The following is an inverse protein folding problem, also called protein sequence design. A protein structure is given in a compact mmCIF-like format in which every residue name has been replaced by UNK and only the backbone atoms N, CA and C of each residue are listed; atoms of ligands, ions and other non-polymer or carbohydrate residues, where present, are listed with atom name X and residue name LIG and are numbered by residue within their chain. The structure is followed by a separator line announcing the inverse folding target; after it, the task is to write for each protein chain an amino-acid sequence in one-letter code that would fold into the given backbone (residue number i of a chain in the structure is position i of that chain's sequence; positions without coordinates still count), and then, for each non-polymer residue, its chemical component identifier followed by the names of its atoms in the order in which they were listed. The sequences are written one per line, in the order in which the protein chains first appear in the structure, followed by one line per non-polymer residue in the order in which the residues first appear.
data_IF_329166302119
#
_entry.id   IF_329166302119
#
_cell.length_a   1.000
_cell.length_b   1.000
_cell.length_c   1.000
_cell.angle_alpha   90.00
_cell.angle_beta   90.00
_cell.angle_gamma   90.00
#
_symmetry.space_group_name_H-M   'P 1'
#
loop_
_entity.id
_entity.type
_entity.pdbx_description
1 polymer ?
#
# COMPACT_ATOMS: atom_id res chain seq x y z
N UNK A 1 -1.90 2.72 4.56
CA UNK A 1 -0.13 2.54 4.28
C UNK A 1 0.60 2.81 5.53
N UNK A 2 1.53 2.41 6.07
CA UNK A 2 2.18 2.65 7.78
C UNK A 2 3.11 1.96 7.60
N UNK A 3 4.71 2.67 7.86
CA UNK A 3 5.30 2.07 8.22
C UNK A 3 6.23 1.92 9.30
N UNK A 4 5.60 2.58 10.43
CA UNK A 4 5.65 2.74 11.97
C UNK A 4 5.39 4.39 12.66
N UNK A 5 4.96 5.23 11.70
CA UNK A 5 4.37 6.30 11.86
C UNK A 5 3.72 6.25 13.22
N UNK A 6 2.52 5.51 13.03
CA UNK A 6 1.62 5.66 14.71
C UNK A 6 2.31 4.79 15.58
N UNK A 7 3.59 4.19 15.63
CA UNK A 7 4.28 3.01 16.93
C UNK A 7 4.08 3.68 18.24
N UNK A 8 4.55 5.18 17.93
CA UNK A 8 4.66 6.00 19.63
C UNK A 8 3.31 6.97 19.88
N UNK A 9 2.49 6.79 18.90
CA UNK A 9 1.17 7.32 19.17
C UNK A 9 -0.04 6.74 20.20
N UNK A 10 -0.83 6.97 20.91
CA UNK A 10 -2.17 6.43 21.33
C UNK A 10 -2.80 6.37 20.64
N UNK A 11 -2.82 5.26 19.57
CA UNK A 11 -4.01 4.97 18.34
C UNK A 11 -4.18 3.51 18.48
N UNK A 12 -5.28 3.24 18.12
CA UNK A 12 -5.61 1.54 17.70
C UNK A 12 -5.27 1.55 16.72
N UNK A 13 -5.14 2.21 15.32
CA UNK A 13 -4.08 2.11 14.35
C UNK A 13 -2.94 1.97 14.12
N UNK A 14 -2.32 1.13 14.81
CA UNK A 14 -1.22 0.67 15.05
C UNK A 14 -0.49 -1.19 15.39
N UNK A 15 -0.05 -1.04 14.66
CA UNK A 15 0.26 -3.12 14.25
C UNK A 15 1.86 -2.78 14.54
N UNK A 16 2.59 -2.32 15.26
CA UNK A 16 4.32 -3.27 15.66
C UNK A 16 4.06 -4.14 16.48
N UNK A 17 2.95 -4.98 16.47
CA UNK A 17 3.06 -6.76 17.15
C UNK A 17 2.92 -7.93 15.98
N UNK A 18 3.56 -8.80 16.78
CA UNK A 18 2.82 -9.80 15.89
C UNK A 18 1.18 -10.40 15.61
N UNK A 19 0.98 -11.31 14.35
CA UNK A 19 1.80 -11.78 13.25
C UNK A 19 2.06 -10.45 12.30
N UNK A 20 1.65 -9.38 12.61
CA UNK A 20 2.72 -8.05 11.59
C UNK A 20 4.09 -8.06 11.56
N UNK A 21 4.67 -8.43 10.02
CA UNK A 21 5.50 -8.06 10.12
C UNK A 21 6.31 -9.39 10.23
N UNK A 22 5.55 -10.81 10.44
CA UNK A 22 6.33 -12.37 10.44
C UNK A 22 7.35 -12.40 9.37
N UNK A 23 7.14 -11.76 8.06
CA UNK A 23 8.08 -12.05 6.88
C UNK A 23 9.11 -10.99 6.64
N UNK A 24 8.56 -9.59 6.98
CA UNK A 24 9.71 -8.91 7.23
C UNK A 24 11.12 -8.98 7.71
N UNK A 25 12.20 -8.45 7.73
CA UNK A 25 13.40 -8.75 8.16
C UNK A 25 13.40 -8.17 9.38
N UNK A 26 13.18 -7.20 9.71
CA UNK A 26 13.21 -6.18 11.12
C UNK A 26 12.11 -6.57 11.76
N UNK A 27 10.85 -7.51 11.74
CA UNK A 27 9.62 -7.93 12.42
C UNK A 27 8.83 -7.10 12.29
N UNK A 28 7.56 -7.27 13.40
CA UNK A 28 6.84 -6.26 13.54
C UNK A 28 7.13 -5.09 13.39
N UNK A 29 7.28 -3.72 12.23
CA UNK A 29 7.21 -2.15 12.34
C UNK A 29 6.43 -1.04 12.49
N UNK A 30 5.50 -1.91 12.06
CA UNK A 30 3.90 -0.65 11.94
C UNK A 30 3.46 -1.06 10.26
N UNK A 31 3.72 -1.66 9.72
CA UNK A 31 3.31 -2.04 8.38
C UNK A 31 1.98 -3.13 8.25
N UNK A 32 1.02 -2.51 8.54
CA UNK A 32 -0.30 -3.37 8.21
C UNK A 32 -0.56 -4.48 6.70
N UNK A 33 0.29 -5.51 7.34
CA UNK A 33 0.96 -6.86 6.62
C UNK A 33 1.64 -7.62 6.84
N UNK A 34 1.75 -9.25 6.43
CA UNK A 34 3.23 -10.09 7.13
C UNK A 34 4.68 -9.37 6.53
N UNK A 35 4.35 -9.02 5.77
CA UNK A 35 6.00 -8.40 5.76
C UNK A 35 5.67 -7.19 4.63
N UNK A 36 6.39 -7.14 3.63
CA UNK A 36 6.55 -5.45 2.55
C UNK A 36 5.22 -5.19 2.40
N UNK A 37 5.14 -3.63 2.35
CA UNK A 37 4.08 -3.49 1.55
C UNK A 37 4.39 -2.47 0.35
N UNK A 38 3.39 -2.42 -0.71
CA UNK A 38 3.68 -1.46 -2.15
C UNK A 38 4.69 -0.61 -1.92
N UNK A 39 5.04 0.29 -1.15
CA UNK A 39 6.06 1.35 -1.15
C UNK A 39 7.41 0.87 -1.15
N UNK A 40 8.13 -0.33 -0.28
CA UNK A 40 9.14 -1.30 -0.04
C UNK A 40 9.27 -1.66 -1.23
N UNK A 41 8.40 -2.34 -1.58
CA UNK A 41 8.75 -2.89 -3.25
C UNK A 41 8.81 -2.34 -4.40
N UNK A 42 8.33 -1.40 -4.45
CA UNK A 42 8.76 0.39 -5.36
C UNK A 42 10.04 0.93 -5.16
N UNK A 43 10.35 1.11 -3.45
CA UNK A 43 11.88 1.23 -3.25
C UNK A 43 12.73 0.23 -4.07
N UNK A 44 12.46 -0.79 -3.08
CA UNK A 44 13.34 -1.60 -3.96
C UNK A 44 14.11 -1.80 -5.39
N UNK A 45 12.58 -2.22 -6.38
CA UNK A 45 13.16 -2.04 -7.66
C UNK A 45 13.42 -0.85 -7.89
N UNK A 46 13.06 0.91 -7.18
CA UNK A 46 13.94 1.90 -7.92
C UNK A 46 15.37 1.92 -7.42
N UNK A 47 16.40 0.61 -6.56
CA UNK A 47 17.59 0.46 -6.30
C UNK A 47 17.87 0.69 -4.98
N UNK A 48 16.75 0.98 -4.38
CA UNK A 48 16.85 1.83 -2.72
C UNK A 48 17.88 0.53 -1.66
N UNK A 49 18.86 0.68 -1.41
CA UNK A 49 19.73 -0.19 -0.20
C UNK A 49 18.82 -0.92 1.02
N UNK A 50 18.08 0.24 1.00
CA UNK A 50 17.34 0.13 2.60
C UNK A 50 15.65 0.43 2.24
N UNK A 51 15.10 -0.50 3.13
CA UNK A 51 13.64 -0.06 3.27
C UNK A 51 13.10 1.52 3.62
N UNK A 52 12.23 2.12 2.89
CA UNK A 52 11.56 3.22 3.32
C UNK A 52 11.10 3.92 4.74
N UNK A 53 11.97 4.76 5.83
CA UNK A 53 11.78 4.31 6.71
C UNK A 53 10.40 5.47 6.81
N UNK A 54 9.78 5.65 7.98
CA UNK A 54 8.38 6.21 8.55
C UNK A 54 8.95 7.70 9.02
N UNK A 55 8.53 8.53 9.05
CA UNK A 55 8.81 10.32 8.70
C UNK A 55 8.64 10.13 10.23
N UNK A 56 8.15 10.02 11.46
CA UNK A 56 8.91 9.81 12.48
C UNK A 56 9.83 9.66 13.44
N UNK A 57 10.65 9.10 12.50
CA UNK A 57 11.71 8.57 13.26
C UNK A 57 12.99 9.14 12.42
N UNK A 58 12.64 9.25 10.44
CA UNK A 58 13.82 9.45 9.61
C UNK A 58 14.85 11.17 10.04
N UNK A 59 15.61 11.40 10.25
CA UNK A 59 16.46 12.31 9.96
C UNK A 59 17.84 12.54 8.74
N UNK A 60 18.20 13.62 9.27
CA UNK A 60 19.03 14.25 8.13
C UNK A 60 18.69 13.80 6.79
N UNK A 61 19.53 12.73 6.29
CA UNK A 61 19.96 12.63 4.80
C UNK A 61 18.83 11.37 4.44
N UNK A 62 17.79 10.56 5.86
CA UNK A 62 17.38 9.45 5.14
C UNK A 62 15.82 10.60 4.48
N UNK A 63 15.80 11.75 5.03
CA UNK A 63 14.38 12.44 4.56
C UNK A 63 14.70 13.08 3.25
N UNK A 64 15.60 13.18 2.59
CA UNK A 64 16.47 13.63 1.29
C UNK A 64 16.50 12.13 0.33
N UNK A 65 16.55 11.15 1.00
CA UNK A 65 16.56 9.78 0.24
C UNK A 65 15.39 9.30 -0.18
N UNK A 66 14.44 9.37 0.88
CA UNK A 66 13.25 9.37 0.84
C UNK A 66 12.23 8.74 2.35
N UNK A 67 11.14 9.16 2.47
CA UNK A 67 10.44 8.99 3.65
C UNK A 67 9.01 8.47 3.55
N UNK A 68 8.44 7.74 4.78
CA UNK A 68 7.42 7.59 4.72
C UNK A 68 6.29 8.47 5.48
N UNK A 69 5.49 9.07 4.83
CA UNK A 69 4.62 10.20 5.31
C UNK A 69 3.05 9.15 6.29
N UNK A 70 3.22 7.92 5.17
CA UNK A 70 1.40 7.68 5.60
C UNK A 70 0.90 7.20 6.62
N UNK A 71 0.24 7.64 7.32
CA UNK A 71 -0.54 7.12 8.88
C UNK A 71 -1.63 5.93 9.06
N UNK A 72 -1.81 5.05 9.64
CA UNK A 72 -2.98 4.34 9.49
C UNK A 72 -3.95 5.29 10.19
N UNK A 73 -5.06 5.11 9.69
CA UNK A 73 -6.59 6.20 10.44
C UNK A 73 -5.79 7.08 9.78
N UNK A 74 -5.47 7.95 9.18
CA UNK A 74 -5.00 9.13 8.69
C UNK A 74 -6.52 9.91 8.04
N UNK A 75 -7.37 10.57 8.40
CA UNK A 75 -8.77 10.90 7.14
C UNK A 75 -8.33 11.33 6.19
N UNK A 76 -9.35 11.25 5.16
CA UNK A 76 -9.56 12.17 4.03
C UNK A 76 -10.20 13.46 3.60
N UNK A 77 -10.81 14.25 4.91
CA UNK A 77 -11.65 15.29 5.09
C UNK A 77 -11.13 16.09 6.20
N UNK A 78 -11.41 17.78 6.37
CA UNK A 78 -11.69 18.38 5.44
C UNK A 78 -10.33 19.26 4.53
N UNK A 79 -9.43 18.97 5.23
CA UNK A 79 -8.04 19.76 4.40
C UNK A 79 -6.98 18.80 3.59
N UNK A 80 -7.68 18.15 3.40
CA UNK A 80 -7.14 17.09 2.34
C UNK A 80 -6.28 18.06 1.05
N UNK A 81 -5.43 18.54 1.02
CA UNK A 81 -4.13 19.21 -0.14
C UNK A 81 -4.86 20.43 -1.01
N UNK A 82 -3.81 21.45 -0.07
CA UNK A 82 -2.81 22.07 -0.71
C UNK A 82 -2.04 20.58 -1.69
N UNK A 83 -2.94 20.09 -2.38
CA UNK A 83 -2.33 19.46 -3.68
C UNK A 83 -0.98 20.35 -4.69
N UNK A 84 -0.85 21.20 -3.91
CA UNK A 84 0.51 21.87 -4.24
C UNK A 84 1.19 21.89 -3.64
N UNK A 85 1.41 21.59 -2.23
CA UNK A 85 2.11 22.09 -1.31
C UNK A 85 3.36 20.94 -1.44
N UNK A 86 3.75 19.85 -1.95
CA UNK A 86 4.56 18.78 -2.33
C UNK A 86 5.29 19.14 -3.48
N UNK A 87 4.26 20.37 -4.64
CA UNK A 87 5.04 20.50 -5.96
C UNK A 87 5.44 22.08 -5.87
N UNK A 88 5.08 22.75 -5.06
CA UNK A 88 5.51 23.85 -4.36
C UNK A 88 7.42 23.77 -3.54
N UNK A 89 7.00 22.34 -3.41
CA UNK A 89 8.38 22.57 -2.45
C UNK A 89 9.08 21.68 -3.57
N UNK A 90 8.74 21.37 -4.91
CA UNK A 90 9.68 21.10 -5.88
C UNK A 90 9.38 19.48 -6.44
N UNK A 91 8.42 19.02 -6.09
CA UNK A 91 8.01 17.53 -6.30
C UNK A 91 7.54 17.35 -7.96
N UNK A 92 7.92 16.83 -8.64
CA UNK A 92 7.43 16.87 -9.78
C UNK A 92 6.51 15.43 -10.30
N UNK A 93 7.04 14.66 -9.92
CA UNK A 93 6.04 13.06 -10.20
C UNK A 93 5.26 12.85 -9.16
N UNK A 94 4.34 12.30 -9.09
CA UNK A 94 3.14 11.93 -8.48
C UNK A 94 2.50 10.64 -8.94
N UNK A 95 2.75 9.51 -8.36
CA UNK A 95 1.95 8.21 -8.88
C UNK A 95 0.90 8.17 -7.63
N UNK A 96 -0.21 8.30 -8.23
CA UNK A 96 -1.70 8.19 -7.44
C UNK A 96 -2.14 6.99 -7.44
N UNK A 97 -2.70 6.30 -6.47
CA UNK A 97 -2.98 5.27 -6.48
C UNK A 97 -4.81 5.81 -6.31
N UNK A 98 -5.35 4.67 -6.87
CA UNK A 98 -6.81 4.55 -7.24
C UNK A 98 -7.14 3.89 -6.22
N UNK A 99 -8.47 4.16 -4.91
CA UNK A 99 -9.05 3.61 -4.55
C UNK A 99 -9.14 2.30 -4.60
N UNK A 100 -8.88 0.92 -3.39
CA UNK A 100 -9.36 -0.04 -3.79
C UNK A 100 -10.66 -0.63 -3.79
N UNK A 101 -11.07 -1.53 -4.51
CA UNK A 101 -12.16 -2.03 -4.32
C UNK A 101 -12.91 -2.43 -2.65
N UNK A 102 -12.93 -2.16 -1.71
CA UNK A 102 -13.10 -1.60 -0.47
C UNK A 102 -14.80 -2.96 0.07
N UNK A 103 -15.13 -2.66 -1.03
CA UNK A 103 -16.58 -3.46 -0.83
C UNK A 103 -16.49 -5.00 -0.71
N UNK A 104 -15.31 -5.28 -1.46
CA UNK A 104 -14.69 -6.75 -1.58
C UNK A 104 -13.95 -7.06 0.14
N UNK A 105 -13.66 -6.38 0.50
CA UNK A 105 -12.81 -6.75 1.97
C UNK A 105 -13.59 -7.26 3.01
N UNK A 106 -12.88 -8.35 3.72
CA UNK A 106 -13.36 -9.27 4.61
C UNK A 106 -14.24 -8.14 5.56
N UNK A 107 -13.48 -7.50 6.17
CA UNK A 107 -14.58 -6.48 6.95
C UNK A 107 -15.44 -5.68 6.44
N UNK A 108 -15.44 -5.20 5.57
CA UNK A 108 -16.71 -4.49 5.02
C UNK A 108 -17.84 -5.55 4.47
N UNK A 109 -17.20 -6.77 4.11
CA UNK A 109 -18.46 -8.19 4.07
C UNK A 109 -19.16 -8.18 4.73
N UNK A 110 -18.49 -8.30 6.21
CA UNK A 110 -18.63 -8.61 7.65
C UNK A 110 -19.45 -7.54 8.52
N UNK A 111 -19.50 -6.34 8.35
CA UNK A 111 -20.04 -5.48 8.56
C UNK A 111 -21.57 -5.32 7.85
N UNK A 112 -21.82 -5.39 6.62
CA UNK A 112 -22.60 -5.81 6.17
C UNK A 112 -23.92 -7.16 6.01
N UNK A 113 -22.91 -8.08 6.96
CA UNK A 113 -23.53 -9.16 7.30
C UNK A 113 -23.45 -10.14 5.33
N UNK A 114 -22.44 -9.76 4.86
CA UNK A 114 -22.94 -10.82 3.69
C UNK A 114 -21.02 -11.25 3.05
N UNK A 115 -21.45 -12.28 2.00
CA UNK A 115 -20.70 -13.02 1.38
C UNK A 115 -20.11 -13.30 0.54
N UNK A 116 -20.61 -12.01 -0.09
CA UNK A 116 -20.23 -11.62 -1.35
C UNK A 116 -20.10 -9.72 -1.64
N UNK A 117 -19.16 -8.96 -2.68
CA UNK A 117 -18.20 -7.79 -2.42
C UNK A 117 -19.93 -7.00 -2.49
N UNK A 118 -20.32 -5.95 -2.06
CA UNK A 118 -20.84 -4.94 -1.48
C UNK A 118 -20.98 -4.04 -2.38
N UNK A 119 -21.82 -4.13 -3.49
CA UNK A 119 -21.95 -3.12 -4.83
C UNK A 119 -21.94 -1.92 -4.74
N UNK A 120 -22.54 -1.66 -3.48
CA UNK A 120 -22.59 -0.26 -3.09
C UNK A 120 -21.78 0.71 -2.99
N UNK A 121 -20.98 -0.21 -1.76
CA UNK A 121 -19.40 0.46 -1.68
C UNK A 121 -18.66 0.71 -3.02
N UNK A 122 -18.12 -0.49 -3.66
CA UNK A 122 -17.83 -0.73 -4.67
C UNK A 122 -18.15 0.16 -6.19
N UNK A 123 -19.70 1.09 -6.02
CA UNK A 123 -20.16 1.56 -6.95
C UNK A 123 -19.81 3.44 -6.68
N UNK A 124 -19.36 3.49 -5.07
CA UNK A 124 -18.74 4.63 -4.88
C UNK A 124 -16.62 4.82 -4.99
N UNK A 125 -16.39 3.80 -4.50
CA UNK A 125 -15.23 3.54 -5.15
C UNK A 125 -15.14 3.97 -6.91
N UNK A 126 -15.84 3.32 -8.07
CA UNK A 126 -15.89 3.46 -9.30
C UNK A 126 -16.09 4.79 -9.45
N UNK A 127 -16.71 5.54 -8.56
CA UNK A 127 -17.37 7.10 -9.09
C UNK A 127 -15.98 7.82 -8.40
N UNK A 128 -15.19 7.81 -7.30
CA UNK A 128 -14.21 8.45 -6.14
C UNK A 128 -13.12 8.14 -7.63
N UNK A 129 -12.72 7.27 -8.33
CA UNK A 129 -11.67 6.52 -9.01
C UNK A 129 -11.57 7.45 -10.36
N UNK A 130 -13.25 7.51 -10.84
CA UNK A 130 -13.14 8.28 -12.36
C UNK A 130 -13.07 9.88 -12.00
N UNK A 131 -13.43 10.30 -10.50
CA UNK A 131 -13.24 11.95 -10.65
C UNK A 131 -11.55 12.67 -10.14
N UNK A 132 -11.14 11.07 -9.45
CA UNK A 132 -9.78 11.21 -9.17
C UNK A 132 -8.76 11.52 -10.95
N UNK A 133 -9.00 10.35 -11.52
CA UNK A 133 -8.43 10.17 -12.98
C UNK A 133 -8.15 11.59 -13.45
N UNK A 134 -9.48 12.28 -13.58
CA UNK A 134 -10.05 13.67 -13.87
C UNK A 134 -9.38 14.97 -13.84
N UNK A 135 -9.41 14.51 -12.38
CA UNK A 135 -8.53 15.60 -11.36
C UNK A 135 -7.16 15.80 -11.97
N UNK A 136 -6.71 14.30 -11.97
CA UNK A 136 -5.19 14.25 -12.59
C UNK A 136 -5.09 14.72 -13.74
N UNK A 137 -5.33 14.45 -14.13
CA UNK A 137 -5.62 14.88 -15.91
C UNK A 137 -5.40 16.99 -15.99
N UNK A 138 -6.59 17.25 -15.24
CA UNK A 138 -6.81 18.87 -14.99
C UNK A 138 -5.21 19.47 -14.18
N UNK A 139 -4.50 18.80 -13.42
CA UNK A 139 -3.33 18.66 -12.71
C UNK A 139 -2.43 18.98 -13.42
N UNK A 140 -2.06 18.02 -14.36
CA UNK A 140 -1.25 17.52 -15.62
C UNK A 140 -1.05 18.70 -17.00
N UNK A 141 -2.65 19.23 -16.92
CA UNK A 141 -2.55 20.52 -17.89
C UNK A 141 -2.22 21.84 -16.70
N UNK A 142 -2.28 22.14 -15.65
CA UNK A 142 -2.09 23.38 -15.18
C UNK A 142 -0.86 23.24 -14.31
N UNK A 143 -0.18 22.78 -14.24
CA UNK A 143 1.17 22.41 -13.59
C UNK A 143 2.01 22.34 -14.49
N UNK A 144 2.82 23.30 -14.53
CA UNK A 144 3.91 22.93 -15.57
C UNK A 144 4.85 22.26 -14.91
N UNK A 145 5.59 21.46 -15.81
CA UNK A 145 6.92 20.20 -15.55
C UNK A 145 6.31 19.28 -14.83
N UNK A 146 5.29 19.30 -14.23
CA UNK A 146 4.50 17.94 -13.22
C UNK A 146 4.07 17.26 -13.89
N UNK A 147 4.13 15.92 -13.33
CA UNK A 147 3.28 14.52 -13.93
C UNK A 147 2.89 13.90 -12.87
N UNK A 148 1.48 13.91 -12.62
CA UNK A 148 0.55 13.16 -12.01
C UNK A 148 0.11 11.91 -12.84
N UNK A 149 0.67 10.74 -12.45
CA UNK A 149 -0.15 10.02 -12.80
C UNK A 149 -0.77 8.79 -12.35
N UNK A 150 -1.98 8.35 -13.01
CA UNK A 150 -2.84 7.61 -11.78
C UNK A 150 -2.32 6.18 -12.28
N UNK A 151 -2.41 5.18 -10.70
CA UNK A 151 -1.74 3.91 -10.34
C UNK A 151 -3.13 3.01 -10.55
N UNK A 152 -3.67 2.73 -11.24
CA UNK A 152 -5.14 1.27 -11.34
C UNK A 152 -4.18 0.75 -10.21
N UNK A 153 -5.82 0.45 -9.35
CA UNK A 153 -6.07 -0.07 -7.92
C UNK A 153 -7.05 -1.25 -8.63
N UNK A 154 -7.14 -1.12 -9.78
CA UNK A 154 -7.91 -2.89 -10.18
C UNK A 154 -7.53 -3.93 -9.73
N UNK A 155 -8.51 -4.97 -9.17
CA UNK A 155 -8.32 -6.24 -8.51
C UNK A 155 -8.34 -7.02 -9.74
N UNK A 156 -6.66 -7.13 -10.33
CA UNK A 156 -6.48 -8.03 -11.15
C UNK A 156 -5.95 -9.52 -9.59
N UNK A 157 -6.70 -10.38 -9.33
CA UNK A 157 -6.61 -11.27 -8.78
C UNK A 157 -5.67 -12.02 -9.49
N UNK A 158 -4.69 -12.21 -9.56
CA UNK A 158 -3.43 -13.70 -9.93
C UNK A 158 -4.24 -14.68 -9.82
N UNK A 159 -4.00 -15.55 -11.13
CA UNK A 159 -5.19 -16.56 -11.23
C UNK A 159 -4.53 -18.11 -10.15
N UNK A 160 -3.58 -17.76 -9.83
CA UNK A 160 -3.18 -18.56 -8.43
C UNK A 160 -3.28 -18.40 -7.24
N UNK A 161 -4.13 -17.39 -6.99
CA UNK A 161 -4.57 -16.82 -5.44
C UNK A 161 -5.71 -17.13 -5.48
N UNK A 162 -5.95 -18.34 -4.17
CA UNK A 162 -7.11 -18.89 -4.15
C UNK A 162 -8.00 -19.03 -3.22
N UNK A 163 -7.51 -17.70 -2.02
CA UNK A 163 -8.32 -17.34 -0.92
C UNK A 163 -8.65 -15.70 -1.20
N UNK A 164 -9.32 -15.53 -1.90
CA UNK A 164 -9.65 -13.89 -2.13
C UNK A 164 -10.78 -12.97 -0.72
N UNK A 165 -11.26 -13.76 -0.21
CA UNK A 165 -12.32 -13.07 0.90
C UNK A 165 -12.43 -13.52 2.21
N UNK A 166 -11.29 -14.09 2.78
CA UNK A 166 -10.72 -14.22 3.88
C UNK A 166 -9.77 -14.13 4.50
N UNK A 167 -9.27 -13.25 6.02
CA UNK A 167 -8.24 -13.20 6.19
C UNK A 167 -7.12 -14.07 6.25
N UNK A 168 -5.63 -13.90 6.35
CA UNK A 168 -5.26 -14.82 6.77
C UNK A 168 -4.90 -14.90 8.33
N UNK A 169 -4.83 -14.02 8.68
CA UNK A 169 -4.55 -14.17 10.74
C UNK A 169 -5.72 -13.48 11.23
N UNK A 170 -6.29 -14.24 12.52
CA UNK A 170 -7.15 -14.14 13.36
C UNK A 170 -7.34 -13.06 13.31
N UNK A 171 -8.86 -12.20 13.22
CA UNK A 171 -8.91 -10.72 13.44
C UNK A 171 -9.50 -10.85 14.59
N UNK A 172 -9.43 -9.17 15.57
CA UNK A 172 -9.87 -8.82 16.51
C UNK A 172 -11.40 -8.68 16.60
N UNK A 173 -12.62 -8.58 17.32
CA UNK A 173 -13.27 -8.15 17.62
C UNK A 173 -13.71 -7.17 18.06
N UNK A 174 -12.31 -6.63 18.98
CA UNK A 174 -12.85 -5.80 20.35
C UNK A 174 -11.91 -4.24 19.88
N UNK A 175 -10.41 -4.65 20.00
CA UNK A 175 -9.78 -3.34 19.95
C UNK A 175 -9.33 -3.09 18.65
N UNK A 176 -9.08 -2.89 17.54
CA UNK A 176 -8.52 -2.73 15.98
C UNK A 176 -9.64 -3.93 15.35
N UNK A 177 -11.08 -3.81 15.82
CA UNK A 177 -11.86 -4.62 14.90
C UNK A 177 -11.34 -4.86 13.10
N UNK A 178 -11.26 -6.16 12.65
CA UNK A 178 -11.15 -6.51 11.93
C UNK A 178 -9.11 -6.57 11.43
N UNK A 179 -8.61 -5.95 12.64
CA UNK A 179 -7.06 -6.20 12.70
C UNK A 179 -6.94 -7.21 13.10
N UNK A 180 -5.42 -8.29 12.61
CA UNK A 180 -4.88 -9.43 13.35
C UNK A 180 -5.40 -9.21 14.61
N UNK A 181 -5.46 -10.50 15.31
CA UNK A 181 -5.37 -10.32 16.93
C UNK A 181 -4.06 -10.38 17.78
N UNK A 182 -3.21 -9.97 18.31
CA UNK A 182 -2.06 -10.17 18.71
C UNK A 182 -1.35 -11.62 19.27
N UNK A 183 -0.37 -11.83 18.92
CA UNK A 183 0.55 -13.29 19.22
C UNK A 183 -0.40 -13.95 18.75
N UNK A 184 -1.34 -14.15 17.45
CA UNK A 184 -2.24 -15.36 17.15
C UNK A 184 -1.42 -16.33 15.73
N UNK A 185 -1.22 -17.36 15.78
CA UNK A 185 -0.74 -17.99 14.47
C UNK A 185 -1.45 -17.72 13.38
N UNK A 186 -0.85 -16.68 12.18
CA UNK A 186 -1.40 -17.07 11.11
C UNK A 186 -1.45 -17.94 10.41
N UNK A 187 -1.99 -18.12 9.07
CA UNK A 187 -2.19 -18.88 8.08
C UNK A 187 -0.59 -19.54 7.71
N UNK A 188 -0.77 -20.88 7.77
CA UNK A 188 0.53 -21.40 6.76
C UNK A 188 1.29 -20.96 5.76
N UNK A 189 0.49 -21.30 4.76
CA UNK A 189 -0.15 -20.69 3.44
C UNK A 189 -0.79 -19.16 3.17
N UNK A 190 0.04 -18.31 3.28
CA UNK A 190 0.05 -16.89 3.38
C UNK A 190 0.35 -16.86 1.63
N UNK A 191 1.18 -16.83 1.16
CA UNK A 191 1.15 -16.61 -0.49
C UNK A 191 -0.01 -16.67 -1.54
N UNK A 192 -0.96 -17.71 -0.46
CA UNK A 192 -2.28 -17.97 -1.44
C UNK A 192 -3.31 -17.12 -0.97
N UNK A 193 -3.14 -16.28 -0.06
CA UNK A 193 -4.25 -15.20 0.41
C UNK A 193 -3.71 -13.75 0.00
N UNK A 194 -5.18 -13.42 -0.41
CA UNK A 194 -5.28 -11.98 -0.80
C UNK A 194 -5.14 -10.94 0.31
N UNK A 195 -5.69 -10.93 1.47
CA UNK A 195 -6.09 -10.22 2.60
C UNK A 195 -4.98 -11.27 3.64
N UNK A 196 -4.16 -10.20 4.40
CA UNK A 196 -3.49 -10.58 5.52
C UNK A 196 -4.64 -10.30 6.56
N UNK A 197 -5.03 -9.42 7.32
CA UNK A 197 -6.14 -9.03 8.23
C UNK A 197 -7.31 -8.85 7.20
N UNK A 198 -9.02 -8.00 7.83
CA UNK A 198 -9.92 -8.08 7.35
C UNK A 198 -9.73 -6.64 6.62
N UNK A 199 -9.18 -6.11 5.93
CA UNK A 199 -8.54 -4.36 4.97
C UNK A 199 -7.56 -4.87 4.35
N UNK A 200 -6.08 -5.24 4.85
CA UNK A 200 -4.88 -5.43 4.26
C UNK A 200 -4.42 -6.22 3.54
N UNK A 201 -3.70 -6.25 2.25
CA UNK A 201 -3.05 -6.97 1.42
C UNK A 201 -2.17 -7.86 2.36
N UNK A 202 -2.16 -9.10 2.26
CA UNK A 202 -0.43 -10.02 2.34
C UNK A 202 0.82 -9.23 1.44
N UNK A 203 2.44 -9.21 1.88
CA UNK A 203 3.05 -9.32 1.02
C UNK A 203 3.00 -9.59 -0.56
N UNK A 204 2.84 -10.57 -0.39
CA UNK A 204 1.90 -11.61 -2.23
C UNK A 204 1.42 -10.30 -2.83
N UNK A 205 0.64 -9.69 -2.46
CA UNK A 205 -0.36 -9.12 -3.10
C UNK A 205 0.31 -7.28 -3.34
N UNK A 206 1.09 -6.83 -2.21
CA UNK A 206 1.90 -5.90 -2.27
C UNK A 206 2.94 -5.89 -3.31
N UNK A 207 3.65 -7.07 -3.55
CA UNK A 207 4.89 -7.06 -4.38
C UNK A 207 4.04 -6.97 -5.86
N UNK A 208 2.57 -7.43 -6.32
CA UNK A 208 2.42 -7.57 -7.38
C UNK A 208 2.14 -6.37 -7.52
N UNK A 209 1.17 -5.50 -6.44
CA UNK A 209 1.08 -3.98 -6.56
C UNK A 209 2.18 -3.08 -6.82
N UNK A 210 3.35 -3.56 -6.33
CA UNK A 210 4.14 -2.61 -6.12
C UNK A 210 4.84 -2.61 -7.83
N UNK A 211 5.42 -4.04 -8.19
CA UNK A 211 5.86 -4.16 -9.19
C UNK A 211 4.99 -3.71 -10.94
N UNK A 212 3.67 -3.88 -10.80
CA UNK A 212 2.76 -3.26 -11.69
C UNK A 212 3.10 -1.51 -11.21
N UNK A 213 3.03 -0.84 -10.73
CA UNK A 213 3.73 0.04 -10.11
C UNK A 213 4.58 0.77 -10.69
N UNK A 214 5.61 0.35 -10.41
CA UNK A 214 6.73 0.27 -10.73
C UNK A 214 7.03 0.17 -12.45
N UNK A 215 6.55 -0.79 -12.76
CA UNK A 215 6.40 -0.65 -14.58
C UNK A 215 5.44 0.78 -15.20
N UNK A 216 4.57 0.86 -14.20
CA UNK A 216 4.06 1.95 -14.89
C UNK A 216 4.66 3.13 -14.81
N UNK A 217 5.22 3.39 -13.84
CA UNK A 217 6.23 4.62 -13.74
C UNK A 217 7.31 4.64 -14.62
N UNK A 218 7.79 3.21 -14.89
CA UNK A 218 9.10 3.11 -15.29
C UNK A 218 9.44 4.10 -16.24
N UNK A 219 8.40 4.26 -17.40
CA UNK A 219 8.82 5.30 -18.13
C UNK A 219 8.90 6.94 -18.13
N UNK A 220 9.06 7.11 -17.26
CA UNK A 220 8.96 8.34 -16.25
C UNK A 220 10.57 9.18 -15.84
N UNK A 221 11.20 7.36 -15.53
CA UNK A 221 12.54 7.24 -14.44
C UNK A 221 13.55 7.54 -15.68
N UNK A 222 14.39 8.28 -15.57
CA UNK A 222 15.27 9.03 -16.25
C UNK A 222 16.73 7.30 -16.89
N UNK A 223 16.98 7.43 -17.63
CA UNK A 223 17.57 6.35 -18.46
C UNK A 223 18.64 5.76 -17.31
N UNK A 224 19.31 6.40 -16.59
CA UNK A 224 20.54 6.11 -15.53
C UNK A 224 19.54 5.36 -14.48
N UNK A 225 18.33 5.30 -14.12
CA UNK A 225 17.74 4.50 -13.41
C UNK A 225 17.51 3.06 -13.64
N UNK A 226 17.30 2.70 -14.89
CA UNK A 226 17.37 1.48 -15.37
C UNK A 226 18.25 0.36 -15.25
N UNK A 227 18.44 -0.05 -14.74
CA UNK A 227 19.84 -1.08 -14.85
C UNK A 227 19.19 -2.03 -13.02
N UNK A 228 18.23 -2.95 -13.34
CA UNK A 228 18.44 -4.20 -12.56
C UNK A 228 17.72 -5.25 -13.19
N UNK A 229 17.98 -6.57 -13.33
CA UNK A 229 17.11 -7.70 -14.32
C UNK A 229 16.13 -8.19 -13.39
N UNK A 230 15.28 -8.47 -14.51
CA UNK A 230 14.39 -9.42 -13.99
C UNK A 230 14.42 -10.81 -14.23
N UNK A 231 14.22 -11.80 -13.31
CA UNK A 231 13.92 -13.41 -14.16
C UNK A 231 12.13 -13.15 -14.53
N UNK A 232 11.93 -13.75 -15.23
CA UNK A 232 10.19 -13.28 -15.89
C UNK A 232 9.76 -14.73 -14.90
N UNK A 233 10.31 -15.74 -14.20
CA UNK A 233 9.49 -16.93 -13.96
C UNK A 233 9.48 -17.09 -12.45
N UNK A 234 10.10 -16.50 -11.18
CA UNK A 234 10.47 -16.54 -10.02
C UNK A 234 9.74 -15.40 -8.79
N UNK A 235 9.59 -14.17 -9.79
CA UNK A 235 9.39 -12.95 -9.29
C UNK A 235 9.99 -12.80 -7.86
N UNK A 236 11.39 -13.15 -7.43
CA UNK A 236 12.27 -12.54 -6.72
C UNK A 236 13.42 -11.90 -7.15
N UNK A 237 13.82 -10.83 -6.38
CA UNK A 237 14.92 -10.10 -6.95
C UNK A 237 15.63 -10.87 -5.79
N UNK A 238 17.07 -11.50 -6.51
CA UNK A 238 18.13 -11.65 -5.40
C UNK A 238 19.42 -10.39 -6.04
N UNK A 239 19.51 -10.06 -4.96
CA UNK A 239 20.89 -9.22 -4.62
C UNK A 239 21.89 -9.57 -4.47
N UNK A 240 22.90 -9.11 -5.59
CA UNK A 240 24.18 -8.85 -5.67
C UNK A 240 25.02 -8.46 -4.11
#
# INVERSE_FOLDING_TARGET
MDNGNNNQLLTQAKVNFPPYGIDFPDGPTGRFSNGRNTADVIAQLLGFNNFIPPFATAKGMDIVNGVNYASGSAGILDETAEHLDLYKSGARMFGIFAAGYSGCTPGIMTEFGVNSCVDEVNSAVILFNSRLNTTLNDLNNKLVDAKFIFLDGSFEYPSDLNVTDTPCCAVSSTSGKGQCAPNQVPCSNRQNYYFWDAFHPTERVNVLTGTKAYETLSSFYTSETIAMYKDKETGYISVA
#
